data_IF_686550108619
#
_entry.id   IF_686550108619
#
_cell.length_a   1.000
_cell.length_b   1.000
_cell.length_c   1.000
_cell.angle_alpha   90.00
_cell.angle_beta   90.00
_cell.angle_gamma   90.00
#
_symmetry.space_group_name_H-M   'P 1'
#
loop_
_entity.id
_entity.type
_entity.pdbx_description
1 polymer ?
#
# COMPACT_ATOMS: atom_id res chain seq x y z
N UNK A 1 44.95 -4.22 84.44
CA UNK A 1 43.86 -4.48 83.81
C UNK A 1 43.65 -3.51 82.87
N UNK A 2 43.31 -4.28 81.79
CA UNK A 2 43.34 -3.18 80.28
C UNK A 2 42.28 -4.01 79.21
N UNK A 3 41.22 -3.00 79.22
CA UNK A 3 39.75 -3.62 78.62
C UNK A 3 39.86 -3.15 77.19
N UNK A 4 39.76 -4.02 76.29
CA UNK A 4 40.27 -3.78 74.58
C UNK A 4 38.15 -3.60 74.04
N UNK A 5 37.67 -2.12 73.74
CA UNK A 5 36.93 -2.25 73.01
C UNK A 5 36.74 -2.73 71.72
N UNK A 6 36.16 -3.53 71.51
CA UNK A 6 36.04 -4.20 69.68
C UNK A 6 34.91 -3.62 69.27
N UNK A 7 35.45 -2.38 68.77
CA UNK A 7 34.22 -1.41 67.59
C UNK A 7 33.61 -2.94 66.27
N UNK A 8 32.17 -2.76 66.38
CA UNK A 8 31.91 -3.89 65.58
C UNK A 8 31.29 -2.65 64.70
N UNK A 9 31.88 -2.66 63.42
CA UNK A 9 31.64 -1.88 62.09
C UNK A 9 30.60 -2.82 61.56
N UNK A 10 29.31 -1.75 61.74
CA UNK A 10 28.27 -2.32 60.92
C UNK A 10 28.49 -1.87 58.82
N UNK A 11 28.51 -2.63 58.36
CA UNK A 11 28.40 -3.11 57.11
C UNK A 11 27.12 -2.62 56.27
N UNK A 12 26.48 -1.18 55.84
CA UNK A 12 25.64 -1.26 55.18
C UNK A 12 25.84 -1.53 53.99
N UNK A 13 24.66 -2.40 53.38
CA UNK A 13 24.38 -2.89 51.64
C UNK A 13 23.35 -1.82 51.50
N UNK A 14 24.15 -1.14 50.62
CA UNK A 14 23.56 -0.41 49.84
C UNK A 14 22.58 -1.27 48.81
N UNK A 15 21.71 -1.32 48.12
CA UNK A 15 20.59 -2.31 47.32
C UNK A 15 20.92 -1.42 46.22
N UNK A 16 21.29 -1.75 45.30
CA UNK A 16 22.02 -1.13 43.78
C UNK A 16 20.67 -1.45 42.88
N UNK A 17 19.90 -0.35 42.72
CA UNK A 17 18.40 -0.75 42.18
C UNK A 17 18.79 -0.54 40.49
N UNK A 18 18.96 -1.45 40.02
CA UNK A 18 18.72 -1.75 38.37
C UNK A 18 17.82 -0.93 37.92
N UNK A 19 17.41 0.12 37.54
CA UNK A 19 16.46 0.40 36.63
C UNK A 19 16.08 0.10 35.22
N UNK A 20 15.68 -0.97 35.02
CA UNK A 20 15.37 -1.44 33.54
C UNK A 20 15.03 -0.31 32.98
N UNK A 21 15.57 0.21 31.70
CA UNK A 21 15.05 1.40 31.18
C UNK A 21 14.71 0.62 29.83
N UNK A 22 12.73 0.23 30.22
CA UNK A 22 12.53 0.10 28.68
C UNK A 22 12.29 1.03 27.68
N UNK A 23 13.44 0.72 26.60
CA UNK A 23 13.27 1.70 25.51
C UNK A 23 11.58 1.70 24.28
N UNK A 24 10.62 2.15 24.67
CA UNK A 24 9.45 2.07 23.81
C UNK A 24 9.87 2.48 22.33
N UNK A 25 10.06 1.40 21.31
CA UNK A 25 10.04 1.73 19.74
C UNK A 25 8.56 2.11 19.88
N UNK A 26 8.50 3.59 19.37
CA UNK A 26 7.60 4.04 18.70
C UNK A 26 7.79 3.53 17.09
N UNK A 27 6.79 2.45 16.75
CA UNK A 27 7.06 2.40 15.57
C UNK A 27 5.88 3.71 14.98
N UNK A 28 7.05 4.67 13.97
CA UNK A 28 5.93 5.50 13.28
C UNK A 28 5.04 4.76 12.44
N UNK A 29 3.49 5.20 12.70
CA UNK A 29 2.43 4.63 11.47
C UNK A 29 2.70 5.67 9.83
N UNK A 30 2.89 5.17 9.19
CA UNK A 30 2.94 5.53 7.82
C UNK A 30 1.29 6.51 7.39
N UNK A 31 1.33 7.94 7.60
CA UNK A 31 0.10 8.41 7.36
C UNK A 31 -0.61 7.89 6.30
N UNK A 32 -1.49 7.34 6.75
CA UNK A 32 -2.82 6.81 6.31
C UNK A 32 -3.91 7.61 5.38
N UNK A 33 -3.79 8.47 3.64
CA UNK A 33 -5.26 9.16 3.53
C UNK A 33 -6.82 8.22 3.60
N UNK A 34 -7.61 8.51 4.20
CA UNK A 34 -8.94 8.44 4.64
C UNK A 34 -9.64 8.86 2.82
N UNK A 35 -10.42 7.73 2.68
CA UNK A 35 -10.87 7.62 1.59
C UNK A 35 -12.65 7.97 1.80
N UNK A 36 -13.24 9.01 1.20
CA UNK A 36 -14.89 9.09 0.99
C UNK A 36 -15.35 8.02 0.64
N UNK A 37 -16.38 8.11 1.23
CA UNK A 37 -17.78 7.02 1.42
C UNK A 37 -17.73 6.30 0.21
N UNK A 38 -18.20 7.65 -0.57
CA UNK A 38 -18.62 7.47 -1.90
C UNK A 38 -17.42 7.49 -3.23
N UNK A 39 -16.44 7.28 -2.84
CA UNK A 39 -15.11 6.60 -3.37
C UNK A 39 -15.46 5.46 -3.98
N UNK A 40 -15.34 5.90 -5.44
CA UNK A 40 -15.19 4.36 -6.35
C UNK A 40 -14.34 4.40 -7.51
N UNK A 41 -13.35 3.53 -7.88
CA UNK A 41 -12.30 3.39 -9.18
C UNK A 41 -12.96 1.96 -9.35
N UNK A 42 -13.09 2.61 -10.53
CA UNK A 42 -13.92 1.49 -11.59
C UNK A 42 -12.96 0.92 -13.30
N UNK A 43 -13.30 -0.10 -14.06
CA UNK A 43 -12.51 -0.29 -15.27
C UNK A 43 -14.00 0.21 -16.36
N UNK A 44 -13.46 1.63 -16.82
CA UNK A 44 -14.22 2.05 -18.01
C UNK A 44 -14.02 1.06 -19.63
N UNK A 45 -12.52 0.49 -19.51
CA UNK A 45 -12.09 -0.53 -20.62
C UNK A 45 -11.27 -1.00 -20.19
N UNK A 46 -10.90 -2.84 -20.18
CA UNK A 46 -11.60 -3.81 -20.26
C UNK A 46 -13.40 -4.01 -19.95
N UNK A 47 -14.40 -4.32 -20.32
CA UNK A 47 -15.17 -5.22 -19.50
C UNK A 47 -14.75 -6.60 -19.19
N UNK A 48 -15.30 -6.85 -17.97
CA UNK A 48 -15.31 -8.33 -17.45
C UNK A 48 -15.89 -9.27 -18.10
N UNK A 49 -15.42 -10.34 -18.70
CA UNK A 49 -15.38 -11.14 -19.58
C UNK A 49 -14.89 -10.83 -21.15
N UNK A 50 -14.67 -9.78 -21.33
CA UNK A 50 -14.33 -9.35 -22.78
C UNK A 50 -13.02 -10.28 -23.18
N UNK A 51 -13.14 -10.69 -24.20
CA UNK A 51 -11.67 -11.72 -25.11
C UNK A 51 -11.19 -10.56 -25.91
N UNK A 52 -9.87 -10.87 -26.50
CA UNK A 52 -9.01 -9.74 -27.09
C UNK A 52 -8.05 -11.50 -28.10
N UNK A 53 -8.27 -10.55 -29.25
CA UNK A 53 -7.59 -11.27 -30.39
C UNK A 53 -6.63 -10.74 -31.39
N UNK A 54 -5.38 -10.37 -30.68
CA UNK A 54 -4.30 -9.57 -31.49
C UNK A 54 -3.44 -10.73 -32.71
N UNK A 55 -4.21 -10.65 -33.97
CA UNK A 55 -3.21 -10.95 -34.69
C UNK A 55 -1.39 -10.42 -34.86
N UNK A 56 -2.16 -8.46 -34.88
CA UNK A 56 -1.02 -7.80 -35.41
C UNK A 56 -0.24 -7.04 -34.28
N UNK A 57 -0.59 -8.19 -32.81
CA UNK A 57 0.62 -7.49 -31.56
C UNK A 57 -0.19 -6.15 -30.94
N UNK A 58 -1.47 -5.99 -30.93
CA UNK A 58 -1.91 -4.56 -30.33
C UNK A 58 -1.97 -4.86 -28.72
N UNK A 59 -1.76 -3.94 -27.95
CA UNK A 59 -2.26 -4.03 -26.84
C UNK A 59 -3.74 -3.52 -26.28
N UNK A 60 -3.72 -4.10 -25.22
CA UNK A 60 -5.38 -3.78 -24.56
C UNK A 60 -5.07 -2.47 -24.25
N UNK A 61 -6.46 -1.86 -24.79
CA UNK A 61 -6.43 -0.73 -24.21
C UNK A 61 -7.06 -0.69 -22.83
N UNK A 62 -7.06 -0.21 -21.49
CA UNK A 62 -7.20 -0.14 -20.23
C UNK A 62 -7.42 1.36 -19.92
N UNK A 63 -8.63 1.69 -19.39
CA UNK A 63 -9.24 2.76 -19.43
C UNK A 63 -10.26 3.24 -17.93
N UNK A 64 -9.29 4.08 -17.46
CA UNK A 64 -9.54 3.97 -15.84
C UNK A 64 -10.93 4.96 -15.47
N UNK A 65 -11.82 4.41 -14.43
CA UNK A 65 -12.96 5.37 -13.80
C UNK A 65 -12.43 6.00 -12.46
N UNK A 66 -12.69 7.03 -12.02
CA UNK A 66 -12.63 6.79 -10.66
C UNK A 66 -14.24 8.48 -10.45
N UNK A 67 -14.67 8.28 -9.22
CA UNK A 67 -15.59 9.20 -8.64
C UNK A 67 -15.66 9.45 -7.10
N UNK A 68 -16.15 10.28 -6.39
CA UNK A 68 -15.98 10.38 -5.25
C UNK A 68 -14.48 11.58 -5.05
N UNK A 69 -13.76 11.54 -5.52
CA UNK A 69 -11.95 11.63 -5.59
C UNK A 69 -11.86 12.43 -6.87
N UNK A 70 -10.58 12.57 -7.28
CA UNK A 70 -9.86 13.47 -8.03
C UNK A 70 -8.60 12.42 -8.47
N UNK A 71 -8.33 12.54 -9.08
CA UNK A 71 -6.66 11.76 -9.89
C UNK A 71 -5.89 13.44 -9.42
N UNK A 72 -4.79 12.60 -8.81
CA UNK A 72 -3.51 13.58 -8.98
C UNK A 72 -2.11 12.60 -9.23
N UNK A 73 -1.32 13.62 -9.49
CA UNK A 73 0.26 13.27 -9.84
C UNK A 73 0.76 12.40 -8.41
N UNK A 74 1.13 11.41 -8.76
CA UNK A 74 2.58 11.14 -7.50
C UNK A 74 3.29 12.36 -6.89
N UNK A 75 3.47 12.24 -5.50
CA UNK A 75 4.61 13.26 -4.86
C UNK A 75 3.65 14.85 -5.01
N UNK A 76 2.39 14.69 -5.11
CA UNK A 76 1.36 16.04 -5.36
C UNK A 76 0.40 15.76 -3.84
N UNK A 77 0.78 16.42 -2.74
CA UNK A 77 -0.48 16.11 -1.04
C UNK A 77 -1.59 16.95 -1.61
N UNK A 78 -2.76 16.05 -2.63
CA UNK A 78 -3.90 16.87 -2.62
C UNK A 78 -5.39 15.98 -1.84
N UNK A 79 -5.97 17.21 -0.96
CA UNK A 79 -6.89 16.29 -0.72
C UNK A 79 -8.04 15.54 -1.31
N UNK A 80 -8.54 14.21 -0.41
CA UNK A 80 -9.15 13.29 -1.75
C UNK A 80 -9.12 13.47 -2.91
N UNK A 81 -7.42 12.98 -3.50
CA UNK A 81 -6.71 12.58 -4.61
C UNK A 81 -5.87 11.52 -4.49
N UNK A 82 -5.74 11.08 -5.74
CA UNK A 82 -4.84 9.74 -5.37
C UNK A 82 -4.31 9.55 -6.81
N UNK A 83 -3.94 8.46 -7.38
CA UNK A 83 -3.49 7.90 -8.59
C UNK A 83 -3.51 6.46 -8.31
N UNK A 84 -3.67 6.26 -9.67
CA UNK A 84 -4.07 4.72 -10.18
C UNK A 84 -2.87 3.63 -10.21
N UNK A 85 -3.26 2.37 -9.57
CA UNK A 85 -2.57 1.51 -10.04
C UNK A 85 -3.26 0.18 -10.66
N UNK A 86 -2.90 -0.17 -11.20
CA UNK A 86 -3.46 -1.54 -11.94
C UNK A 86 -2.88 -3.01 -11.52
N UNK A 87 -3.17 -4.03 -10.62
CA UNK A 87 -2.81 -5.02 -10.36
C UNK A 87 -2.93 -6.36 -11.35
N UNK A 88 -2.22 -7.22 -11.69
CA UNK A 88 -2.23 -7.91 -12.90
C UNK A 88 -1.87 -8.93 -12.15
N UNK A 89 -2.73 -10.70 -12.36
CA UNK A 89 -2.82 -11.81 -12.41
C UNK A 89 -2.47 -12.02 -10.48
N UNK A 90 -2.84 -10.57 -9.75
CA UNK A 90 -2.48 -10.94 -7.88
C UNK A 90 -3.10 -12.25 -7.48
N UNK A 91 -2.72 -13.05 -6.97
CA UNK A 91 -3.17 -14.13 -5.91
C UNK A 91 -3.18 -13.75 -4.85
N UNK A 92 -2.26 -12.91 -4.22
CA UNK A 92 -2.52 -12.02 -2.86
C UNK A 92 -2.32 -11.02 -3.39
N UNK A 93 -3.20 -9.68 -2.53
CA UNK A 93 -2.84 -8.25 -2.83
C UNK A 93 -1.82 -7.61 -1.49
N UNK A 94 -0.89 -7.03 -1.93
CA UNK A 94 -0.18 -6.27 -1.59
C UNK A 94 -0.35 -5.59 -0.47
N UNK A 95 0.32 -5.16 0.86
CA UNK A 95 0.43 -4.78 2.19
C UNK A 95 -0.43 -3.72 2.16
N UNK A 96 -1.50 -3.03 2.08
CA UNK A 96 -2.39 -2.03 1.97
C UNK A 96 -2.16 -0.83 2.82
N UNK A 97 -1.10 -1.28 3.68
CA UNK A 97 -0.57 0.12 4.81
C UNK A 97 1.02 0.33 4.59
N UNK A 98 1.16 0.11 3.55
CA UNK A 98 2.51 0.36 3.18
C UNK A 98 2.80 0.86 1.50
N UNK A 99 3.70 1.34 0.97
CA UNK A 99 3.58 1.99 -0.40
C UNK A 99 3.78 0.60 -1.19
N UNK A 100 2.58 0.64 -2.29
CA UNK A 100 2.71 -0.50 -3.17
C UNK A 100 4.42 -0.52 -4.53
N UNK A 101 4.74 -1.97 -4.18
CA UNK A 101 5.27 -1.72 -4.96
C UNK A 101 5.48 -1.77 -6.49
N UNK A 102 6.20 -1.06 -7.00
CA UNK A 102 6.80 -0.88 -8.41
C UNK A 102 7.14 -2.15 -9.25
N UNK A 103 5.76 -3.45 -9.96
CA UNK A 103 6.40 -4.77 -11.02
C UNK A 103 5.58 -4.88 -11.61
N UNK A 104 6.09 -5.94 -12.18
CA UNK A 104 5.37 -6.27 -13.49
C UNK A 104 3.53 -6.39 -13.07
N UNK A 105 3.41 -6.97 -11.88
CA UNK A 105 1.78 -7.30 -11.40
C UNK A 105 1.36 -6.09 -11.04
N UNK A 106 2.06 -4.79 -10.82
CA UNK A 106 1.82 -4.05 -9.74
C UNK A 106 2.40 -2.74 -10.63
N UNK A 107 1.46 -2.40 -11.89
CA UNK A 107 1.34 -1.02 -12.35
C UNK A 107 1.11 0.25 -11.87
N UNK A 108 1.87 1.03 -11.97
CA UNK A 108 2.10 2.35 -11.62
C UNK A 108 1.61 3.67 -12.22
N UNK A 109 0.97 4.36 -12.34
CA UNK A 109 0.33 5.64 -13.24
C UNK A 109 0.34 7.06 -12.17
N UNK A 110 2.10 7.18 -11.94
CA UNK A 110 2.15 8.25 -11.44
C UNK A 110 1.81 9.70 -11.82
N UNK A 111 2.00 9.63 -13.19
CA UNK A 111 1.89 11.03 -13.57
C UNK A 111 0.20 11.77 -13.83
N UNK A 112 -1.05 10.59 -13.14
CA UNK A 112 -2.43 10.83 -13.22
C UNK A 112 -2.79 10.52 -14.47
N UNK A 113 -2.30 9.27 -15.06
CA UNK A 113 -2.98 8.70 -16.25
C UNK A 113 -4.00 7.77 -15.91
N UNK A 114 -5.22 8.56 -17.17
CA UNK A 114 -6.14 7.61 -16.77
C UNK A 114 -6.43 6.38 -17.86
N UNK A 115 -5.70 6.52 -18.66
CA UNK A 115 -5.32 5.27 -19.33
C UNK A 115 -4.66 4.71 -19.33
N UNK A 116 -4.22 3.30 -20.02
CA UNK A 116 -2.82 2.89 -20.41
C UNK A 116 -2.80 1.76 -21.83
N UNK A 117 -1.93 1.38 -22.15
CA UNK A 117 -1.95 -0.02 -23.12
C UNK A 117 -1.11 -0.80 -22.71
N UNK A 118 -1.81 -2.37 -22.73
CA UNK A 118 -0.74 -3.14 -22.36
C UNK A 118 -0.78 -4.25 -22.74
N UNK A 119 0.67 -5.11 -22.94
CA UNK A 119 0.47 -6.29 -23.27
C UNK A 119 0.77 -7.54 -22.64
N UNK A 120 -0.62 -8.28 -22.96
CA UNK A 120 -0.56 -9.79 -22.09
C UNK A 120 -0.31 -10.84 -22.97
N UNK A 121 0.35 -12.17 -22.64
CA UNK A 121 0.61 -13.13 -23.26
C UNK A 121 -0.79 -13.66 -23.55
N UNK A 122 -0.98 -14.54 -24.56
CA UNK A 122 -2.19 -15.16 -24.50
C UNK A 122 -2.82 -16.42 -23.26
N UNK A 123 -4.15 -15.96 -23.22
CA UNK A 123 -4.34 -17.13 -21.48
C UNK A 123 -5.73 -15.92 -20.98
N UNK A 124 -6.14 -16.34 -19.67
CA UNK A 124 -7.07 -15.70 -18.53
C UNK A 124 -6.22 -14.92 -18.09
N UNK A 125 -6.41 -13.34 -17.60
CA UNK A 125 -6.40 -12.60 -16.64
C UNK A 125 -7.13 -12.15 -15.92
N UNK A 126 -6.50 -11.74 -14.88
CA UNK A 126 -7.29 -11.05 -13.86
C UNK A 126 -6.91 -9.65 -13.38
N UNK A 127 -7.32 -8.48 -13.66
CA UNK A 127 -7.27 -7.24 -13.46
C UNK A 127 -7.82 -6.56 -12.28
N UNK A 128 -7.81 -5.89 -11.69
CA UNK A 128 -8.01 -4.62 -10.52
C UNK A 128 -7.37 -3.63 -10.51
N UNK A 129 -7.86 -2.39 -10.24
CA UNK A 129 -7.45 -1.11 -9.98
C UNK A 129 -7.46 -1.01 -8.24
N UNK A 130 -6.57 0.29 -8.03
CA UNK A 130 -6.45 0.22 -6.57
C UNK A 130 -5.84 1.82 -6.92
N UNK A 131 -6.37 2.58 -6.03
CA UNK A 131 -6.04 3.78 -5.78
C UNK A 131 -5.07 4.18 -4.19
N UNK A 132 -4.29 4.88 -4.84
CA UNK A 132 -3.02 5.00 -4.01
C UNK A 132 -3.09 6.87 -3.80
N UNK A 133 -2.50 7.13 -2.55
CA UNK A 133 -1.99 8.55 -2.09
C UNK A 133 -0.72 9.02 -2.76
N UNK A 134 -0.09 10.11 -2.80
CA UNK A 134 0.71 10.83 -3.33
C UNK A 134 2.15 10.44 -2.66
N UNK A 135 2.51 9.49 -1.82
CA UNK A 135 3.33 8.32 -1.73
C UNK A 135 3.07 6.87 -1.76
N UNK A 136 2.32 6.65 -2.69
CA UNK A 136 1.99 5.95 -2.91
C UNK A 136 1.15 4.11 -1.93
N UNK A 137 0.81 4.88 -0.94
CA UNK A 137 0.26 4.06 -0.06
C UNK A 137 -1.81 4.14 -0.47
N UNK A 138 -2.25 3.17 -0.56
CA UNK A 138 -3.49 2.88 -0.84
C UNK A 138 -4.21 3.78 0.73
N UNK A 139 -5.49 4.24 0.11
CA UNK A 139 -6.69 4.90 0.77
C UNK A 139 -7.04 4.27 1.89
N UNK A 140 -7.49 4.38 3.43
CA UNK A 140 -8.65 3.90 4.39
C UNK A 140 -10.02 4.36 4.06
N UNK A 141 -10.78 3.57 4.04
CA UNK A 141 -10.78 2.29 3.23
C UNK A 141 -10.55 2.20 1.76
N UNK A 142 -9.77 1.35 1.92
CA UNK A 142 -9.37 1.12 0.33
C UNK A 142 -10.22 1.04 -0.56
N UNK A 143 -9.92 1.91 -1.77
CA UNK A 143 -10.25 2.39 -2.88
C UNK A 143 -10.02 1.50 -3.76
N UNK A 144 -10.70 0.31 -4.03
CA UNK A 144 -10.67 -1.10 -5.16
C UNK A 144 -11.57 -0.92 -6.07
N UNK A 145 -11.36 -1.38 -7.56
CA UNK A 145 -12.41 -1.45 -8.42
C UNK A 145 -12.75 -3.50 -7.96
N UNK A 146 -14.04 -3.90 -8.44
CA UNK A 146 -14.39 -5.76 -8.76
C UNK A 146 -12.61 -5.71 -9.14
N UNK A 147 -12.48 -7.07 -9.22
CA UNK A 147 -11.46 -8.14 -10.31
C UNK A 147 -12.18 -8.48 -11.39
N UNK A 148 -11.67 -8.12 -12.58
CA UNK A 148 -12.02 -8.35 -13.78
C UNK A 148 -11.65 -9.63 -14.88
N UNK A 149 -12.04 -10.22 -15.63
CA UNK A 149 -11.45 -11.48 -15.94
C UNK A 149 -11.58 -11.32 -17.70
N UNK A 150 -10.52 -11.09 -18.34
CA UNK A 150 -10.45 -10.94 -19.86
C UNK A 150 -9.23 -12.31 -20.29
N UNK A 151 -9.34 -12.68 -21.11
CA UNK A 151 -8.98 -13.36 -22.09
C UNK A 151 -8.33 -13.01 -23.23
N UNK A 152 -6.93 -13.46 -23.70
CA UNK A 152 -6.01 -13.33 -24.53
C UNK A 152 -6.11 -14.31 -25.25
N UNK A 153 -6.33 -14.53 -26.80
CA UNK A 153 -5.99 -15.76 -27.86
C UNK A 153 -5.09 -15.11 -28.87
#
# INVERSE_FOLDING_TARGET
MLNRLIGRRSLTLIPLLMGSIFIAIAHAQMPVSAAPADARVYFIEPKNGQVFSFPDGKGIEIKFGLSGMEVSPAGMAVPNSGHHHLLINMDQLPDLNLPLPATDQVRHFGKGQTSTKISLPPGKHRLQLLLANHIHIPHSPAVMSEVIEIEVK
#
